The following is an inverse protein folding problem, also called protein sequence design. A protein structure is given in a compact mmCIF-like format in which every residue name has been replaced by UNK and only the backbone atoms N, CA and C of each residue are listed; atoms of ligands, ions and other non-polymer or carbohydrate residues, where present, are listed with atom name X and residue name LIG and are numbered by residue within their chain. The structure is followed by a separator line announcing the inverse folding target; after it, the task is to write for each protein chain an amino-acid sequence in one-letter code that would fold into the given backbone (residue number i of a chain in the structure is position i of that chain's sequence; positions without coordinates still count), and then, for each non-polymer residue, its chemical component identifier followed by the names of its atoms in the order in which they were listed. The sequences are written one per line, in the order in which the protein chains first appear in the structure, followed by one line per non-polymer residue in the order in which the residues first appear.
data_IF_938875731891
#
_entry.id   IF_938875731891
#
_cell.length_a   1.000
_cell.length_b   1.000
_cell.length_c   1.000
_cell.angle_alpha   90.00
_cell.angle_beta   90.00
_cell.angle_gamma   90.00
#
_symmetry.space_group_name_H-M   'P 1'
#
loop_
_entity.id
_entity.type
_entity.pdbx_description
1 polymer ?
#
# COMPACT_ATOMS: atom_id res chain seq x y z
N UNK A 1 11.39 17.65 20.11
CA UNK A 1 11.98 18.66 19.65
C UNK A 1 12.25 19.14 18.50
N UNK A 2 12.23 20.15 18.00
CA UNK A 2 12.40 20.20 16.85
C UNK A 2 13.96 20.44 16.32
N UNK A 3 13.63 19.42 14.94
CA UNK A 3 15.41 19.36 14.35
C UNK A 3 15.91 21.26 14.06
N UNK A 4 17.51 20.64 14.63
CA UNK A 4 18.23 21.84 13.72
C UNK A 4 18.38 22.05 12.40
N UNK A 5 18.15 23.02 12.09
CA UNK A 5 18.51 23.67 10.45
C UNK A 5 19.46 22.87 9.90
N UNK A 6 20.84 22.78 10.54
CA UNK A 6 21.95 21.89 10.24
C UNK A 6 22.15 20.50 10.20
N UNK A 7 21.03 19.65 11.15
CA UNK A 7 20.52 18.26 11.18
C UNK A 7 20.15 17.99 9.47
N UNK A 8 18.96 19.04 9.54
CA UNK A 8 17.71 18.91 8.63
C UNK A 8 18.61 18.81 7.20
N UNK A 9 19.16 19.98 6.60
CA UNK A 9 19.96 20.14 5.59
C UNK A 9 21.25 19.07 5.16
N UNK A 10 21.79 18.42 6.60
CA UNK A 10 21.95 16.97 6.16
C UNK A 10 21.48 15.77 5.61
N UNK A 11 20.16 15.50 6.49
CA UNK A 11 19.45 14.11 7.01
C UNK A 11 18.32 14.13 5.76
N UNK A 12 18.17 15.28 5.05
CA UNK A 12 17.18 15.53 4.42
C UNK A 12 17.17 14.98 2.48
N UNK A 13 18.25 15.36 2.59
CA UNK A 13 18.88 14.44 1.08
C UNK A 13 19.24 13.07 1.31
N UNK A 14 19.95 12.99 2.27
CA UNK A 14 19.52 11.38 2.41
C UNK A 14 18.49 10.54 2.91
N UNK A 15 17.53 11.39 3.68
CA UNK A 15 15.99 10.54 3.33
C UNK A 15 15.84 10.47 2.21
N UNK A 16 15.53 11.08 1.36
CA UNK A 16 15.18 11.45 -0.06
C UNK A 16 15.34 10.26 -0.93
N UNK A 17 16.79 9.97 -1.35
CA UNK A 17 17.53 8.63 -1.86
C UNK A 17 17.25 7.92 -1.28
N UNK A 18 17.19 7.62 -0.09
CA UNK A 18 16.34 5.99 0.85
C UNK A 18 14.93 5.57 0.47
N UNK A 19 13.98 7.11 0.53
CA UNK A 19 13.21 6.87 0.06
C UNK A 19 12.37 6.42 -0.83
N UNK A 20 12.95 7.25 -2.01
CA UNK A 20 12.88 6.81 -3.28
C UNK A 20 13.00 5.19 -3.12
N UNK A 21 14.20 4.50 -3.11
CA UNK A 21 14.88 3.50 -2.87
C UNK A 21 13.72 2.86 -2.47
N UNK A 22 12.74 2.98 -1.44
CA UNK A 22 11.97 2.22 -0.53
C UNK A 22 10.93 2.27 -1.43
N UNK A 23 10.42 2.94 -2.07
CA UNK A 23 9.42 3.49 -3.02
C UNK A 23 9.24 2.73 -3.68
N UNK A 24 10.46 2.54 -4.65
CA UNK A 24 10.53 1.68 -6.22
C UNK A 24 10.56 0.23 -5.29
N UNK A 25 11.19 -0.36 -4.46
CA UNK A 25 11.23 -1.62 -4.05
C UNK A 25 9.67 -2.43 -3.36
N UNK A 26 8.80 -1.01 -3.36
CA UNK A 26 7.58 -1.12 -3.37
C UNK A 26 6.58 -1.69 -4.23
N UNK A 27 6.66 -0.56 -5.53
CA UNK A 27 6.88 -1.07 -6.71
C UNK A 27 7.10 -2.17 -7.59
N UNK A 28 8.31 -2.63 -7.09
CA UNK A 28 8.86 -3.99 -7.67
C UNK A 28 7.94 -4.97 -7.07
N UNK A 29 7.58 -5.05 -5.73
CA UNK A 29 7.12 -5.88 -4.56
C UNK A 29 5.37 -6.29 -5.57
N UNK A 30 4.73 -4.80 -6.00
CA UNK A 30 3.50 -4.63 -6.01
C UNK A 30 3.84 -5.53 -7.60
N UNK A 31 4.31 -5.26 -8.70
CA UNK A 31 4.71 -6.07 -9.69
C UNK A 31 4.32 -7.07 -9.97
N UNK A 32 5.33 -7.79 -9.07
CA UNK A 32 5.39 -8.98 -8.82
C UNK A 32 3.71 -9.83 -8.04
N UNK A 33 3.25 -8.94 -7.43
CA UNK A 33 2.05 -9.61 -6.73
C UNK A 33 0.79 -9.59 -8.19
N UNK A 34 1.04 -8.41 -9.29
CA UNK A 34 0.21 -8.38 -10.19
C UNK A 34 0.64 -9.82 -11.42
N UNK A 35 1.46 -9.91 -11.72
CA UNK A 35 2.07 -11.68 -12.15
C UNK A 35 2.04 -12.56 -11.24
N UNK A 36 1.84 -12.74 -9.31
CA UNK A 36 2.04 -13.70 -8.79
C UNK A 36 0.84 -13.43 -8.13
N UNK A 37 -0.45 -13.95 -8.03
CA UNK A 37 -1.52 -13.83 -7.38
C UNK A 37 -0.78 -14.28 -5.71
N UNK A 38 -1.26 -13.67 -4.76
CA UNK A 38 -0.90 -13.94 -3.12
C UNK A 38 0.40 -14.79 -2.84
N UNK A 39 2.07 -14.09 -3.74
CA UNK A 39 3.11 -13.93 -3.62
C UNK A 39 3.47 -13.65 -1.88
N UNK A 40 3.36 -14.11 -1.35
CA UNK A 40 3.56 -13.69 0.18
C UNK A 40 5.23 -13.08 0.81
N UNK A 41 6.07 -13.60 -0.02
CA UNK A 41 7.49 -12.93 -0.08
C UNK A 41 6.96 -11.47 -0.58
N UNK A 42 6.61 -11.41 -1.68
CA UNK A 42 6.56 -10.02 -2.11
C UNK A 42 5.53 -8.73 -0.80
N UNK A 43 4.18 -9.82 -0.62
CA UNK A 43 3.74 -8.56 0.49
C UNK A 43 4.48 -8.69 1.53
N UNK A 44 5.27 -9.76 1.92
CA UNK A 44 6.43 -9.26 3.37
C UNK A 44 7.35 -8.20 2.66
N UNK A 45 7.72 -8.21 1.56
CA UNK A 45 8.97 -6.93 1.12
C UNK A 45 8.67 -5.92 1.42
N UNK A 46 7.10 -5.89 0.84
CA UNK A 46 6.77 -4.25 0.48
C UNK A 46 6.06 -3.96 2.27
N UNK A 47 5.60 -4.79 3.07
CA UNK A 47 5.41 -4.61 4.64
C UNK A 47 6.80 -3.76 5.05
N UNK A 48 7.59 -4.62 4.88
CA UNK A 48 8.49 -3.99 5.60
C UNK A 48 9.34 -2.96 4.89
N UNK A 49 9.38 -2.70 3.32
CA UNK A 49 9.72 -1.23 3.22
C UNK A 49 8.63 -0.48 3.73
N UNK A 50 7.61 -0.42 3.56
CA UNK A 50 6.59 0.77 3.92
C UNK A 50 6.63 1.18 5.46
N UNK A 51 7.07 -0.01 6.32
CA UNK A 51 7.21 0.47 7.56
C UNK A 51 8.78 1.16 8.09
N UNK A 52 9.35 0.94 6.72
CA UNK A 52 10.81 1.50 7.11
C UNK A 52 10.72 3.02 6.24
N UNK A 53 10.09 3.33 5.28
CA UNK A 53 9.49 4.80 5.36
C UNK A 53 8.77 5.77 6.14
N UNK A 54 7.69 4.95 6.81
CA UNK A 54 7.30 5.82 7.93
C UNK A 54 8.19 6.09 8.46
N UNK A 55 8.93 5.01 9.21
CA UNK A 55 10.05 5.69 10.38
C UNK A 55 11.19 6.73 10.07
N UNK A 56 11.44 6.25 8.53
CA UNK A 56 12.31 7.48 8.13
C UNK A 56 11.86 8.99 8.09
N UNK A 57 10.65 8.98 8.12
CA UNK A 57 9.85 10.11 7.89
C UNK A 57 9.37 11.19 8.88
N UNK A 58 8.72 9.84 9.66
CA UNK A 58 8.84 10.41 11.43
C UNK A 58 10.30 11.11 11.74
N UNK A 59 11.24 10.06 11.52
CA UNK A 59 12.13 10.45 11.95
C UNK A 59 12.78 12.09 11.75
N UNK A 60 11.96 12.88 10.71
CA UNK A 60 12.02 14.08 10.15
C UNK A 60 10.90 14.84 10.48
N UNK A 61 9.66 14.56 11.09
CA UNK A 61 9.04 15.02 11.37
C UNK A 61 8.07 15.39 10.27
N UNK A 62 8.35 14.44 9.03
CA UNK A 62 7.33 14.34 7.25
C UNK A 62 5.77 13.35 7.76
N UNK A 63 5.23 14.36 8.65
CA UNK A 63 3.72 13.44 9.09
C UNK A 63 2.72 12.93 8.13
N UNK A 64 2.60 13.38 7.26
CA UNK A 64 2.44 13.49 5.33
C UNK A 64 2.45 12.04 5.06
N UNK A 65 3.98 11.80 4.86
CA UNK A 65 4.55 11.06 4.17
C UNK A 65 4.69 9.50 5.10
N UNK A 66 4.69 9.91 6.49
CA UNK A 66 4.38 9.01 7.66
C UNK A 66 3.27 7.93 7.78
N UNK A 67 2.60 9.05 7.80
CA UNK A 67 1.38 8.60 8.50
C UNK A 67 0.54 7.54 7.23
N UNK A 68 0.54 8.35 5.67
CA UNK A 68 0.23 7.87 4.74
C UNK A 68 0.93 6.39 4.36
N UNK A 69 2.38 5.94 4.66
CA UNK A 69 3.04 5.00 4.73
C UNK A 69 2.42 3.82 5.66
N UNK A 70 2.12 4.33 6.95
CA UNK A 70 1.18 3.41 7.81
C UNK A 70 -0.41 3.00 7.62
N UNK A 71 -1.10 3.99 6.93
CA UNK A 71 -2.03 3.76 6.48
C UNK A 71 -2.02 2.33 5.40
N UNK A 72 -1.39 2.59 4.36
CA UNK A 72 -1.11 1.33 3.57
C UNK A 72 -0.54 0.38 3.81
N UNK A 73 0.36 0.77 5.03
CA UNK A 73 0.89 -0.98 5.62
C UNK A 73 -0.34 -1.72 6.80
N UNK A 74 -1.35 -1.21 7.38
CA UNK A 74 -1.83 -1.33 8.08
C UNK A 74 -2.67 -2.16 7.61
N UNK A 75 -3.60 -1.47 6.40
CA UNK A 75 -4.32 -2.54 5.15
C UNK A 75 -3.96 -3.55 4.65
N UNK A 76 -2.80 -3.41 3.97
CA UNK A 76 -2.24 -4.78 3.61
C UNK A 76 -1.69 -5.71 4.89
N UNK A 77 -1.61 -5.16 6.15
CA UNK A 77 -1.02 -5.90 7.10
C UNK A 77 -2.30 -7.02 7.67
N UNK A 78 -3.63 -6.68 6.89
CA UNK A 78 -4.75 -6.77 7.51
C UNK A 78 -5.05 -8.00 6.56
N UNK A 79 -4.97 -8.17 5.60
CA UNK A 79 -4.82 -9.30 4.70
C UNK A 79 -4.02 -10.44 4.92
N UNK A 80 -2.92 -10.42 5.49
CA UNK A 80 -1.72 -11.62 5.62
C UNK A 80 -2.36 -12.62 5.95
N UNK A 81 -3.65 -12.89 6.73
CA UNK A 81 -4.32 -14.51 7.04
C UNK A 81 -5.58 -14.68 5.98
N UNK A 82 -5.77 -14.02 5.31
CA UNK A 82 -6.70 -14.22 4.12
C UNK A 82 -6.70 -13.87 2.79
N UNK A 83 -5.12 -13.69 2.04
CA UNK A 83 -5.36 -12.90 0.81
C UNK A 83 -5.72 -13.74 -0.58
N UNK A 84 -6.23 -13.36 -0.73
CA UNK A 84 -6.78 -12.79 -2.36
C UNK A 84 -6.71 -11.69 -2.93
N UNK A 85 -5.56 -10.34 -2.86
CA UNK A 85 -5.21 -9.50 -3.45
C UNK A 85 -5.80 -9.35 -4.73
N UNK A 86 -7.09 -8.62 -4.99
CA UNK A 86 -7.25 -8.95 -6.62
C UNK A 86 -7.01 -8.18 -7.24
N UNK A 87 -7.36 -7.37 -8.27
CA UNK A 87 -6.85 -6.43 -9.63
C UNK A 87 -6.65 -5.38 -9.22
N UNK A 88 -8.22 -5.05 -8.70
CA UNK A 88 -8.55 -3.64 -8.54
C UNK A 88 -7.98 -3.03 -7.08
N UNK A 89 -7.58 -4.15 -5.94
CA UNK A 89 -7.27 -4.07 -4.97
C UNK A 89 -5.73 -3.43 -5.23
N UNK A 90 -5.02 -4.03 -6.45
CA UNK A 90 -3.54 -3.88 -6.32
C UNK A 90 -3.56 -2.74 -7.56
N UNK A 91 -4.37 -2.04 -7.83
CA UNK A 91 -4.73 -0.88 -9.13
C UNK A 91 -4.50 0.34 -7.78
N UNK A 92 -5.72 -0.07 -6.68
CA UNK A 92 -5.93 0.99 -5.67
C UNK A 92 -4.42 1.19 -4.67
N UNK A 93 -3.40 0.16 -4.76
CA UNK A 93 -2.24 0.14 -4.18
C UNK A 93 -1.31 1.02 -4.56
N UNK A 94 -1.42 0.94 -6.28
CA UNK A 94 -0.30 1.75 -7.33
C UNK A 94 -0.69 2.97 -6.93
N UNK A 95 -2.16 3.46 -7.39
CA UNK A 95 -2.37 4.97 -6.93
C UNK A 95 -1.86 5.20 -5.77
N UNK A 96 -2.10 4.93 -4.74
CA UNK A 96 -1.32 5.30 -3.49
C UNK A 96 0.25 5.48 -3.92
N UNK A 97 1.16 4.92 -4.45
CA UNK A 97 2.50 4.44 -4.45
C UNK A 97 3.01 5.74 -5.31
N UNK A 98 1.83 5.98 -6.23
CA UNK A 98 1.90 7.36 -7.30
C UNK A 98 1.81 8.29 -6.68
N UNK A 99 0.94 8.80 -5.35
CA UNK A 99 0.64 9.71 -4.95
C UNK A 99 2.14 10.25 -4.04
N UNK A 100 2.75 8.73 -3.37
CA UNK A 100 3.47 8.92 -2.53
C UNK A 100 5.04 9.67 -3.16
N UNK A 101 5.06 8.85 -4.45
CA UNK A 101 6.27 9.18 -5.64
C UNK A 101 5.77 10.91 -5.68
N UNK A 102 4.86 11.79 -6.14
CA UNK A 102 4.47 13.02 -5.80
C UNK A 102 4.99 14.07 -5.09
N UNK A 103 4.63 12.73 -3.60
CA UNK A 103 4.98 13.69 -1.81
C UNK A 103 6.22 13.39 -1.72
N UNK A 104 6.78 12.94 -2.15
CA UNK A 104 8.64 12.56 -2.38
C UNK A 104 9.54 13.93 -2.97
N UNK A 105 8.55 14.11 -4.47
CA UNK A 105 9.03 15.08 -5.72
C UNK A 105 8.60 16.29 -5.20
N UNK A 106 7.45 16.29 -4.72
CA UNK A 106 6.96 18.23 -4.26
C UNK A 106 7.44 18.56 -2.97
N UNK A 107 7.99 17.52 -1.90
CA UNK A 107 8.39 18.30 -0.27
C UNK A 107 9.66 19.18 -0.58
N UNK A 108 8.75 20.79 0.18
CA UNK A 108 9.70 21.38 0.17
C UNK A 108 11.04 21.15 1.04
N UNK A 109 12.41 20.95 0.33
CA UNK A 109 13.69 21.33 0.66
C UNK A 109 14.08 21.64 1.88
N UNK A 110 13.60 22.92 1.94
CA UNK A 110 14.54 23.99 3.37
C UNK A 110 13.70 23.77 4.48
N UNK A 111 12.23 23.16 4.03
CA UNK A 111 11.04 23.41 5.65
C UNK A 111 10.37 22.07 5.87
N UNK A 112 11.02 21.21 4.72
CA UNK A 112 10.06 19.85 5.14
C UNK A 112 8.30 19.87 4.64
N UNK A 113 8.07 21.14 4.53
CA UNK A 113 6.22 21.25 4.21
C UNK A 113 5.98 20.36 2.69
N UNK A 114 4.93 19.69 2.64
CA UNK A 114 4.51 19.46 2.07
C UNK A 114 2.98 20.18 1.91
N UNK A 115 3.12 21.67 0.50
CA UNK A 115 1.56 21.68 -0.35
C UNK A 115 0.53 20.65 -0.53
N UNK A 116 0.46 20.29 0.06
CA UNK A 116 -0.53 18.87 -0.76
C UNK A 116 -2.03 18.96 0.06
N UNK A 117 -2.95 18.51 -0.42
CA UNK A 117 -4.71 18.47 0.79
C UNK A 117 -4.73 17.11 0.73
N UNK A 118 -4.68 16.87 1.77
CA UNK A 118 -5.03 15.44 2.71
C UNK A 118 -6.22 14.51 1.96
N UNK A 119 -7.01 15.63 1.50
CA UNK A 119 -8.39 14.90 0.44
C UNK A 119 -7.85 13.94 -0.32
N UNK A 120 -6.71 14.07 -1.18
CA UNK A 120 -6.59 13.01 -1.98
C UNK A 120 -6.38 11.63 -0.88
N UNK A 121 -5.10 11.94 -0.16
CA UNK A 121 -4.83 10.50 0.64
C UNK A 121 -5.86 10.19 1.26
N UNK A 122 -6.65 10.88 1.63
CA UNK A 122 -7.63 10.38 2.46
C UNK A 122 -8.84 9.81 1.60
N UNK A 123 -8.83 10.00 0.19
CA UNK A 123 -9.61 9.64 -0.86
C UNK A 123 -8.85 8.10 -1.74
N UNK A 124 -7.60 8.04 -1.40
CA UNK A 124 -6.72 6.58 -2.00
C UNK A 124 -6.82 5.43 -0.80
N UNK A 125 -6.74 6.16 0.37
CA UNK A 125 -7.07 5.16 1.46
C UNK A 125 -8.26 4.76 1.55
N UNK A 126 -9.67 5.25 1.60
CA UNK A 126 -10.61 4.96 1.57
C UNK A 126 -11.11 3.96 0.14
N UNK A 127 -10.25 4.15 -0.86
CA UNK A 127 -10.68 3.41 -2.23
C UNK A 127 -9.64 2.12 -1.57
N UNK A 128 -8.76 2.06 -1.55
CA UNK A 128 -7.55 0.82 -1.04
C UNK A 128 -8.60 -0.11 -0.09
N UNK A 129 -8.72 0.43 1.05
CA UNK A 129 -9.75 -0.14 2.03
C UNK A 129 -10.94 -0.55 1.62
N UNK A 130 -11.51 -0.25 0.90
CA UNK A 130 -12.83 -0.46 0.50
C UNK A 130 -12.46 -1.90 -0.43
N UNK A 131 -11.47 -2.22 -1.26
CA UNK A 131 -11.04 -2.99 -2.23
C UNK A 131 -10.56 -4.24 -0.94
N UNK A 132 -10.11 -4.09 -0.12
CA UNK A 132 -9.53 -5.07 0.83
C UNK A 132 -10.34 -5.34 1.79
N UNK A 133 -11.31 -5.06 1.99
CA UNK A 133 -12.53 -5.08 2.63
C UNK A 133 -13.87 -6.33 1.50
N UNK A 134 -13.86 -5.56 0.53
CA UNK A 134 -14.47 -6.63 -0.45
C UNK A 134 -13.85 -8.17 -0.25
N UNK A 135 -12.38 -8.00 -0.73
CA UNK A 135 -11.64 -9.05 -0.63
C UNK A 135 -11.78 -9.96 0.44
N UNK A 136 -12.29 -9.75 1.54
CA UNK A 136 -12.52 -10.57 2.80
C UNK A 136 -13.80 -10.79 2.80
N UNK A 137 -14.79 -10.64 2.09
CA UNK A 137 -16.26 -10.71 1.95
C UNK A 137 -16.85 -11.87 0.89
N UNK A 138 -15.74 -11.95 -0.14
CA UNK A 138 -15.67 -12.62 -1.10
C UNK A 138 -16.02 -14.62 -0.74
N UNK A 139 -17.09 -15.34 -0.45
CA UNK A 139 -17.24 -16.60 -0.28
C UNK A 139 -16.00 -17.41 -1.23
N UNK A 140 -15.53 -18.02 -0.52
CA UNK A 140 -15.10 -19.32 -1.95
C UNK A 140 -16.18 -20.21 -2.91
N UNK A 141 -15.45 -19.41 -3.66
CA UNK A 141 -16.92 -19.62 -5.06
C UNK A 141 -16.88 -21.67 -5.15
N UNK A 142 -18.03 -21.29 -4.46
CA UNK A 142 -18.75 -23.06 -4.40
C UNK A 142 -18.78 -23.62 -6.09
N UNK A 143 -18.19 -24.64 -5.95
CA UNK A 143 -18.04 -25.25 -7.73
C UNK A 143 -19.72 -25.96 -8.08
N UNK A 144 -19.53 -25.47 -9.11
CA UNK A 144 -20.59 -25.82 -9.90
C UNK A 144 -21.60 -27.22 -9.73
N UNK A 145 -22.54 -26.83 -8.72
CA UNK A 145 -23.47 -28.07 -8.33
C UNK A 145 -23.98 -28.43 -10.16
N UNK A 146 -23.07 -29.49 -10.37
CA UNK A 146 -23.69 -30.18 -11.01
C UNK A 146 -25.33 -30.41 -11.56
N UNK A 147 -25.92 -30.33 -12.44
CA UNK A 147 -27.71 -29.97 -12.62
C UNK A 147 -28.10 -32.02 -12.83
N UNK A 148 -28.52 -32.11 -11.19
CA UNK A 148 -29.40 -33.51 -11.15
C UNK A 148 -30.33 -33.75 -12.20
N UNK A 149 -29.68 -34.26 -13.58
CA UNK A 149 -31.30 -35.26 -14.39
C UNK A 149 -32.46 -36.10 -13.69
N UNK A 150 -33.49 -36.01 -14.35
CA UNK A 150 -34.67 -37.11 -13.42
C UNK A 150 -34.82 -37.82 -14.13
N UNK A 151 -35.03 -38.70 -13.15
CA UNK A 151 -35.14 -40.66 -12.74
C UNK A 151 -36.50 -41.05 -12.99
N UNK A 152 -36.96 -41.15 -14.27
CA UNK A 152 -38.02 -41.57 -15.04
C UNK A 152 -38.05 -43.13 -14.74
N UNK A 153 -38.92 -43.83 -13.79
CA UNK A 153 -39.01 -44.76 -13.72
C UNK A 153 -40.69 -45.64 -13.46
N UNK A 154 -41.26 -45.80 -14.52
CA UNK A 154 -42.83 -46.26 -14.77
C UNK A 154 -42.61 -48.05 -14.16
N UNK A 155 -43.56 -48.24 -12.93
CA UNK A 155 -44.23 -49.71 -13.01
C UNK A 155 -45.25 -49.66 -12.07
#
# INVERSE_FOLDING_TARGET
MPMDRKEWVQRFPEFLVEAEQLLAKSEECLSHLQLISNDKDAIECMLNTLLKLARRAEALALEAISEFSLHIYSLLNLTQDRVDLHEEALVALQDCFTLMAWQLELVDQQTGQLSLDESEQTSLIEAFAFQVGQSQLKPPLTGKRLPQLPYSGQA
#
